data_IF_863798990222
#
_entry.id   IF_863798990222
#
_cell.length_a   1.000
_cell.length_b   1.000
_cell.length_c   1.000
_cell.angle_alpha   90.00
_cell.angle_beta   90.00
_cell.angle_gamma   90.00
#
_symmetry.space_group_name_H-M   'P 1'
#
loop_
_entity.id
_entity.type
_entity.pdbx_description
1 polymer ?
#
# COMPACT_ATOMS: atom_id res chain seq x y z
N UNK A 1 12.43 5.57 -1.00
CA UNK A 1 11.42 5.73 0.03
C UNK A 1 10.92 6.95 0.34
N UNK A 2 10.14 7.42 -0.83
CA UNK A 2 9.02 8.67 -0.72
C UNK A 2 7.99 8.49 0.01
N UNK A 3 7.34 7.43 -0.01
CA UNK A 3 5.96 7.53 0.89
C UNK A 3 6.78 7.19 2.21
N UNK A 4 7.87 6.57 3.16
CA UNK A 4 8.08 6.47 4.60
C UNK A 4 8.43 7.67 4.73
N UNK A 5 9.00 8.64 3.42
CA UNK A 5 9.42 10.11 3.88
C UNK A 5 8.19 11.30 4.46
N UNK A 6 7.30 11.11 3.49
CA UNK A 6 5.91 11.62 3.28
C UNK A 6 5.85 12.44 2.12
N UNK A 7 7.15 12.28 1.12
CA UNK A 7 7.32 12.56 -0.26
C UNK A 7 6.06 12.55 -0.88
N UNK A 8 5.09 11.38 -1.17
CA UNK A 8 4.23 11.11 -1.40
C UNK A 8 2.82 10.71 -1.15
N UNK A 9 1.71 11.01 -1.74
CA UNK A 9 0.60 10.56 -1.05
C UNK A 9 -0.15 9.81 -1.82
N UNK A 10 -2.01 9.28 -1.31
CA UNK A 10 -2.55 8.64 -1.89
C UNK A 10 -2.85 9.31 -3.24
N UNK A 11 -3.03 10.64 -3.52
CA UNK A 11 -3.19 10.85 -5.29
C UNK A 11 -2.08 10.39 -6.26
N UNK A 12 -0.97 10.69 -5.77
CA UNK A 12 0.02 10.23 -6.54
C UNK A 12 0.53 8.32 -6.74
N UNK A 13 0.02 8.07 -5.64
CA UNK A 13 -0.08 6.26 -5.88
C UNK A 13 -1.34 5.55 -6.47
N UNK A 14 -2.74 6.63 -6.49
CA UNK A 14 -3.36 6.08 -7.46
C UNK A 14 -3.64 6.58 -8.73
N UNK A 15 -2.47 7.05 -9.37
CA UNK A 15 -2.14 7.68 -10.48
C UNK A 15 -1.30 6.90 -11.11
N UNK A 16 -0.25 6.17 -10.53
CA UNK A 16 0.38 5.65 -10.69
C UNK A 16 -0.22 4.13 -10.89
N UNK A 17 -0.95 3.71 -9.88
CA UNK A 17 -2.06 2.60 -10.58
C UNK A 17 -2.49 2.47 -11.45
N UNK A 18 -3.47 3.44 -11.82
CA UNK A 18 -3.82 3.92 -13.20
C UNK A 18 -3.15 3.83 -14.16
N UNK A 19 -2.04 4.17 -14.10
CA UNK A 19 -0.58 4.04 -15.40
C UNK A 19 -0.30 3.07 -15.69
N UNK A 20 -0.16 1.77 -14.81
CA UNK A 20 -0.10 0.40 -14.45
C UNK A 20 -0.59 -0.28 -13.65
N UNK A 21 -1.69 -1.41 -14.15
CA UNK A 21 -3.15 -1.20 -13.36
C UNK A 21 -2.48 -3.01 -13.66
N UNK A 22 -1.06 -3.64 -13.56
CA UNK A 22 -0.98 -5.23 -13.73
C UNK A 22 -0.67 -5.73 -12.30
N UNK A 23 -0.29 -6.35 -12.21
CA UNK A 23 -0.10 -7.46 -10.20
C UNK A 23 1.18 -6.57 -10.13
N UNK A 24 2.01 -6.33 -10.75
CA UNK A 24 2.92 -5.72 -9.94
C UNK A 24 2.83 -4.25 -9.42
N UNK A 25 2.17 -3.10 -10.30
CA UNK A 25 1.84 -2.00 -10.29
C UNK A 25 0.38 -2.22 -8.71
N UNK A 26 -0.45 -3.01 -8.74
CA UNK A 26 -0.80 -3.32 -7.84
C UNK A 26 0.17 -3.72 -6.49
N UNK A 27 0.69 -4.37 -6.28
CA UNK A 27 2.02 -4.93 -4.89
C UNK A 27 2.78 -3.63 -5.21
N UNK A 28 2.85 -2.87 -5.88
CA UNK A 28 3.97 -1.62 -5.69
C UNK A 28 2.70 -0.17 -4.64
N UNK A 29 1.96 -0.46 -5.63
CA UNK A 29 0.46 0.35 -4.89
C UNK A 29 0.34 0.12 -3.02
N UNK A 30 0.18 -1.03 -3.18
CA UNK A 30 -0.13 -1.73 -1.82
C UNK A 30 0.97 -1.42 -0.82
N UNK A 31 2.23 -1.57 -1.18
CA UNK A 31 3.17 -1.53 -0.09
C UNK A 31 3.52 0.14 -0.25
N UNK A 32 3.52 0.71 -0.91
CA UNK A 32 3.40 2.62 -0.89
C UNK A 32 2.52 3.07 0.20
N UNK A 33 0.90 2.67 -0.14
CA UNK A 33 0.23 3.25 0.66
C UNK A 33 -0.05 2.11 2.23
N UNK A 34 0.72 1.79 2.34
CA UNK A 34 1.60 0.73 3.72
C UNK A 34 2.20 1.60 4.61
N UNK A 35 3.37 2.36 3.90
CA UNK A 35 4.37 3.10 3.79
C UNK A 35 4.22 4.25 4.37
N UNK A 36 2.58 4.93 3.90
CA UNK A 36 2.61 6.52 4.29
C UNK A 36 2.53 6.22 5.50
N UNK A 37 3.35 7.55 5.85
CA UNK A 37 3.34 7.70 7.58
C UNK A 37 2.18 8.50 8.28
N UNK A 38 0.86 8.46 7.78
CA UNK A 38 -0.03 8.97 8.59
C UNK A 38 -0.76 8.05 9.42
N UNK A 39 -1.29 8.40 10.37
CA UNK A 39 -1.83 6.93 11.82
C UNK A 39 -2.95 6.33 10.66
N UNK A 40 -3.45 7.15 9.97
CA UNK A 40 -5.15 6.87 8.82
C UNK A 40 -4.64 5.59 8.13
N UNK A 41 -3.43 5.88 7.45
CA UNK A 41 -2.90 4.60 6.40
C UNK A 41 -2.45 3.53 7.26
N UNK A 42 -1.51 3.34 8.52
CA UNK A 42 -1.23 2.38 9.58
C UNK A 42 -2.35 1.58 9.75
N UNK A 43 -3.76 2.27 9.99
CA UNK A 43 -4.99 1.65 10.76
C UNK A 43 -5.51 0.73 9.62
N UNK A 44 -5.28 1.84 7.83
CA UNK A 44 -6.13 1.13 7.14
C UNK A 44 -5.27 -0.18 6.86
N UNK A 45 -3.87 -0.33 6.96
CA UNK A 45 -2.80 -1.17 6.27
C UNK A 45 -2.86 -2.50 7.64
N UNK A 46 -3.21 -2.10 8.25
CA UNK A 46 -3.33 -3.35 9.92
C UNK A 46 -4.35 -3.76 9.59
N UNK A 47 -6.10 -3.24 9.41
CA UNK A 47 -6.98 -3.99 9.13
C UNK A 47 -6.94 -5.02 7.99
N UNK A 48 -6.17 -4.55 6.60
CA UNK A 48 -6.16 -5.19 5.33
C UNK A 48 -5.38 -6.33 5.96
N UNK A 49 -4.75 -6.66 6.99
CA UNK A 49 -3.52 -7.34 6.80
C UNK A 49 -4.41 -8.97 8.52
N UNK A 50 -5.05 -8.07 9.32
CA UNK A 50 -5.98 -8.99 10.10
C UNK A 50 -6.85 -9.05 10.29
N UNK A 51 -7.78 -8.34 9.82
CA UNK A 51 -9.53 -8.18 9.68
C UNK A 51 -9.69 -8.45 8.15
N UNK A 52 -9.29 -8.51 7.16
CA UNK A 52 -9.98 -8.49 6.12
C UNK A 52 -8.76 -10.18 5.35
N UNK A 53 -10.04 -11.12 4.88
CA UNK A 53 -9.95 -12.47 4.42
C UNK A 53 -9.49 -12.33 2.79
N UNK A 54 -9.86 -11.51 2.17
CA UNK A 54 -9.87 -11.13 0.86
C UNK A 54 -8.48 -10.67 0.11
N UNK A 55 -7.45 -10.79 0.63
CA UNK A 55 -6.38 -10.26 0.35
C UNK A 55 -5.68 -11.50 -0.45
N UNK A 56 -5.03 -11.02 -1.53
CA UNK A 56 -4.30 -12.29 -2.13
C UNK A 56 -2.90 -12.28 -1.09
N UNK A 57 -2.65 -13.16 -1.36
CA UNK A 57 -0.87 -13.80 -0.91
C UNK A 57 0.03 -12.70 -1.03
N UNK A 58 -0.04 -12.35 -2.57
CA UNK A 58 1.28 -11.34 -3.00
C UNK A 58 0.92 -9.98 -2.21
N UNK A 59 -0.78 -9.49 -2.40
CA UNK A 59 -1.20 -8.01 -2.05
C UNK A 59 -0.74 -8.30 -0.09
N UNK A 60 -1.10 -9.51 0.56
CA UNK A 60 -1.04 -9.39 1.74
C UNK A 60 0.82 -9.09 2.41
N UNK A 61 1.32 -9.80 1.61
CA UNK A 61 3.01 -9.50 1.29
C UNK A 61 3.61 -8.38 0.88
N UNK A 62 2.93 -7.98 -0.21
CA UNK A 62 3.74 -6.47 -0.36
C UNK A 62 2.85 -5.10 0.92
N UNK A 63 1.56 -5.26 1.45
CA UNK A 63 1.04 -4.63 2.05
C UNK A 63 2.44 -4.67 3.38
N UNK A 64 2.07 -6.25 3.94
CA UNK A 64 3.30 -6.27 5.26
C UNK A 64 4.82 -5.61 5.03
N UNK A 65 5.10 -6.03 3.69
CA UNK A 65 6.65 -4.80 3.53
C UNK A 65 6.46 -3.78 3.36
N UNK A 66 5.17 -3.03 3.32
CA UNK A 66 5.27 -1.37 3.42
C UNK A 66 4.87 -0.98 4.54
N UNK A 67 4.23 -1.99 6.12
CA UNK A 67 3.88 -1.48 6.77
C UNK A 67 4.85 -1.19 8.37
N UNK A 68 5.84 -2.36 7.90
CA UNK A 68 7.27 -2.09 8.95
C UNK A 68 8.36 -1.37 8.34
#
# INVERSE_FOLDING_TARGET
RLAVLGATDETAIAAELDRDPSATGHEGAARCRAALPTPEAKEAAFRSLFEDDTLSNYLFTATAQGFW
#
